data_IF_874274881397
#
_entry.id   IF_874274881397
#
_cell.length_a   1.000
_cell.length_b   1.000
_cell.length_c   1.000
_cell.angle_alpha   90.00
_cell.angle_beta   90.00
_cell.angle_gamma   90.00
#
_symmetry.space_group_name_H-M   'P 1'
#
loop_
_entity.id
_entity.type
_entity.pdbx_description
1 polymer ?
#
# COMPACT_ATOMS: atom_id res chain seq x y z
N UNK A 1 -0.14 -2.05 25.71
CA UNK A 1 1.29 -2.03 25.14
C UNK A 1 0.91 -1.48 23.78
N UNK A 2 1.83 0.01 23.85
CA UNK A 2 1.63 0.44 22.22
C UNK A 2 1.75 -0.48 21.19
N UNK A 3 1.63 0.50 19.90
CA UNK A 3 1.79 -0.32 18.29
C UNK A 3 3.67 -0.63 18.57
N UNK A 4 3.93 -1.73 18.25
CA UNK A 4 5.49 -2.32 18.17
C UNK A 4 5.60 -2.50 16.69
N UNK A 5 6.57 -2.05 16.01
CA UNK A 5 6.65 -2.31 14.08
C UNK A 5 8.21 -2.58 14.41
N UNK A 6 8.70 -3.37 13.86
CA UNK A 6 9.99 -4.42 13.86
C UNK A 6 9.90 -4.72 12.41
N UNK A 7 11.06 -4.50 11.71
CA UNK A 7 11.84 -5.15 10.63
C UNK A 7 12.60 -6.18 10.99
N UNK A 8 12.51 -7.08 10.13
CA UNK A 8 13.31 -8.60 10.41
C UNK A 8 14.15 -8.61 9.17
N UNK A 9 15.83 -8.82 9.11
CA UNK A 9 16.22 -8.81 7.61
C UNK A 9 16.53 -10.40 8.03
N UNK A 10 16.40 -11.24 6.94
CA UNK A 10 16.68 -12.77 6.67
C UNK A 10 17.19 -12.90 5.05
N UNK A 11 17.67 -14.16 4.74
CA UNK A 11 18.56 -14.36 4.11
C UNK A 11 18.04 -15.90 3.56
N UNK A 12 17.61 -15.96 2.82
CA UNK A 12 16.53 -17.45 2.02
C UNK A 12 15.69 -17.96 2.97
N UNK A 13 15.46 -19.15 2.56
CA UNK A 13 14.21 -19.71 3.53
C UNK A 13 14.11 -20.07 4.98
N UNK A 14 15.41 -20.38 5.14
CA UNK A 14 15.88 -20.77 6.52
C UNK A 14 15.75 -19.99 7.44
N UNK A 15 16.63 -18.39 7.01
CA UNK A 15 16.56 -17.62 7.65
C UNK A 15 15.07 -16.63 7.78
N UNK A 16 14.38 -16.74 6.90
CA UNK A 16 12.64 -16.39 7.54
C UNK A 16 11.90 -17.21 8.38
N UNK A 17 12.36 -18.98 8.08
CA UNK A 17 11.64 -19.66 9.12
C UNK A 17 12.43 -19.16 10.99
N UNK A 18 13.98 -19.21 10.55
CA UNK A 18 13.97 -19.02 12.07
C UNK A 18 13.89 -17.89 12.55
N UNK A 19 13.82 -16.79 11.79
CA UNK A 19 13.22 -15.33 12.16
C UNK A 19 11.64 -15.21 12.85
N UNK A 20 10.43 -15.87 11.76
CA UNK A 20 9.76 -16.20 11.89
C UNK A 20 8.68 -16.48 12.77
N UNK A 21 8.95 -17.60 12.83
CA UNK A 21 8.62 -18.99 13.01
C UNK A 21 8.36 -18.42 14.88
N UNK A 22 9.55 -18.19 15.63
CA UNK A 22 9.91 -17.95 16.79
C UNK A 22 8.89 -16.60 17.61
N UNK A 23 8.47 -15.81 16.41
CA UNK A 23 7.41 -14.50 16.67
C UNK A 23 6.43 -15.41 16.55
N UNK A 24 5.92 -16.45 15.77
CA UNK A 24 4.43 -16.44 15.68
C UNK A 24 4.22 -17.59 17.00
N UNK A 25 5.22 -18.41 16.75
CA UNK A 25 4.85 -19.63 18.29
C UNK A 25 4.61 -18.99 19.98
N UNK A 26 5.92 -17.82 19.77
CA UNK A 26 5.23 -16.99 21.45
C UNK A 26 3.94 -16.23 21.13
N UNK A 27 3.05 -15.93 19.96
CA UNK A 27 1.79 -15.70 20.27
C UNK A 27 0.98 -17.04 20.61
N UNK A 28 1.11 -17.94 19.87
CA UNK A 28 0.44 -19.41 20.26
C UNK A 28 0.40 -19.49 21.77
N UNK A 29 1.91 -19.38 22.32
CA UNK A 29 1.85 -19.70 23.55
C UNK A 29 1.54 -18.90 24.26
N UNK A 30 1.17 -17.86 24.34
CA UNK A 30 0.44 -16.33 24.75
C UNK A 30 -0.89 -16.18 24.88
N UNK A 31 -1.37 -17.03 23.93
CA UNK A 31 -3.32 -17.03 23.58
C UNK A 31 -3.38 -15.61 22.52
N UNK A 32 -2.15 -15.04 22.08
CA UNK A 32 -2.90 -13.98 21.27
C UNK A 32 -2.90 -13.91 19.85
N UNK A 33 -3.97 -13.63 19.31
CA UNK A 33 -4.13 -14.01 17.85
C UNK A 33 -3.03 -13.59 17.31
N UNK A 34 -2.93 -14.58 16.29
CA UNK A 34 -1.54 -14.51 15.35
C UNK A 34 -2.50 -14.35 13.77
N UNK A 35 -2.13 -13.16 13.06
CA UNK A 35 -2.25 -13.14 11.51
C UNK A 35 -0.68 -13.37 10.86
N UNK A 36 -0.75 -13.75 9.79
CA UNK A 36 0.26 -13.65 8.38
C UNK A 36 0.11 -13.36 7.30
N UNK A 37 0.07 -12.02 6.98
CA UNK A 37 -0.09 -11.39 5.85
C UNK A 37 1.24 -11.46 4.57
N UNK A 38 1.28 -12.28 3.57
CA UNK A 38 2.45 -12.22 3.17
C UNK A 38 2.38 -12.62 1.58
N UNK A 39 3.41 -12.79 0.80
CA UNK A 39 2.96 -13.71 -0.60
C UNK A 39 2.77 -15.48 -0.47
N UNK A 40 2.20 -16.03 -1.28
CA UNK A 40 2.71 -17.42 -1.17
C UNK A 40 3.84 -18.17 -0.75
N UNK A 41 4.91 -17.45 -1.49
CA UNK A 41 6.50 -18.39 -1.58
C UNK A 41 6.57 -17.87 -0.39
N UNK A 42 6.36 -17.24 0.74
CA UNK A 42 6.53 -16.64 2.28
C UNK A 42 5.50 -17.72 2.93
N UNK A 43 3.93 -17.51 2.82
CA UNK A 43 3.46 -18.53 3.50
C UNK A 43 3.74 -19.87 3.45
N UNK A 44 3.63 -20.75 2.08
CA UNK A 44 4.05 -22.13 2.00
C UNK A 44 5.21 -22.45 2.98
N UNK A 45 6.50 -22.62 3.04
CA UNK A 45 7.11 -22.59 3.98
C UNK A 45 6.68 -22.89 5.44
N UNK A 46 6.17 -21.53 5.69
CA UNK A 46 5.11 -21.22 7.26
C UNK A 46 4.38 -22.51 7.44
N UNK A 47 3.57 -22.09 6.33
CA UNK A 47 2.68 -23.22 7.02
C UNK A 47 3.17 -24.56 6.98
N UNK A 48 4.19 -24.86 6.05
CA UNK A 48 4.78 -26.32 6.51
C UNK A 48 5.69 -26.67 7.36
N UNK A 49 6.17 -25.79 8.11
CA UNK A 49 7.07 -25.53 9.70
C UNK A 49 6.09 -25.26 10.61
N UNK A 50 4.83 -24.81 10.42
CA UNK A 50 4.09 -24.62 11.60
C UNK A 50 3.12 -26.21 12.00
N UNK A 51 2.72 -27.05 10.70
CA UNK A 51 2.46 -28.10 11.02
C UNK A 51 0.72 -27.89 11.40
N UNK A 52 0.39 -28.85 12.74
CA UNK A 52 -0.91 -28.46 13.14
C UNK A 52 -1.09 -26.94 13.68
N UNK A 53 -0.48 -26.23 14.37
CA UNK A 53 -0.47 -25.37 14.76
C UNK A 53 -0.79 -24.37 13.58
N UNK A 54 -0.57 -24.10 12.06
CA UNK A 54 -0.74 -23.46 11.40
C UNK A 54 -2.32 -23.30 11.21
N UNK A 55 -3.29 -24.14 12.03
CA UNK A 55 -4.66 -24.03 12.06
C UNK A 55 -5.17 -23.03 13.39
N UNK A 56 -4.30 -22.53 13.72
CA UNK A 56 -4.44 -21.36 14.73
C UNK A 56 -3.74 -19.94 14.54
N UNK A 57 -3.49 -20.21 13.23
CA UNK A 57 -2.95 -18.59 12.72
C UNK A 57 -3.42 -18.05 11.23
N UNK A 58 -3.94 -17.03 11.34
CA UNK A 58 -4.71 -16.70 10.08
C UNK A 58 -3.52 -16.61 8.86
N UNK A 59 -2.98 -17.41 7.65
CA UNK A 59 -2.13 -17.22 6.94
C UNK A 59 -3.09 -16.87 5.69
N UNK A 60 -2.68 -15.49 5.19
CA UNK A 60 -3.73 -15.00 4.18
C UNK A 60 -2.54 -14.08 3.16
N UNK A 61 -3.06 -14.48 1.56
CA UNK A 61 -1.98 -13.46 0.99
C UNK A 61 -2.36 -12.26 1.07
N UNK A 62 -1.16 -11.15 0.94
CA UNK A 62 -1.05 -9.82 1.09
C UNK A 62 -1.52 -9.40 -0.41
N UNK A 63 -2.19 -7.96 0.05
CA UNK A 63 -2.70 -7.38 -1.14
C UNK A 63 -1.64 -6.43 -1.70
N UNK A 64 -1.89 -6.25 -3.17
CA UNK A 64 -0.48 -5.36 -3.73
C UNK A 64 -0.55 -4.15 -3.92
N UNK A 65 -1.67 -3.85 -3.08
CA UNK A 65 -1.93 -2.44 -3.16
C UNK A 65 -1.82 -1.41 -2.13
N UNK A 66 -0.91 -0.95 -1.30
CA UNK A 66 -0.30 -0.62 -0.20
C UNK A 66 -1.18 0.51 0.65
N UNK A 67 -2.25 0.63 0.29
CA UNK A 67 -3.28 1.71 0.79
C UNK A 67 -4.58 0.59 1.07
N UNK A 68 -4.36 -0.49 1.04
CA UNK A 68 -5.76 -1.40 1.30
C UNK A 68 -4.79 -2.01 2.65
N UNK A 69 -3.78 -2.26 3.26
CA UNK A 69 -2.81 -2.92 3.96
C UNK A 69 -3.45 -2.44 5.28
N UNK A 70 -3.08 -0.78 5.48
CA UNK A 70 -3.68 -0.48 6.63
C UNK A 70 -5.21 -0.51 7.12
N UNK A 71 -5.92 -0.67 6.26
CA UNK A 71 -7.50 -0.92 6.55
C UNK A 71 -7.56 -2.40 6.82
N UNK A 72 -6.73 -3.41 5.85
CA UNK A 72 -6.46 -4.78 6.58
C UNK A 72 -6.06 -4.91 7.88
N UNK A 73 -5.20 -4.49 8.38
CA UNK A 73 -4.80 -4.28 9.87
C UNK A 73 -5.38 -4.10 11.09
N UNK A 74 -6.28 -3.03 10.41
CA UNK A 74 -7.22 -1.95 11.16
C UNK A 74 -8.87 -3.32 11.51
N UNK A 75 -9.06 -3.72 10.52
CA UNK A 75 -10.11 -4.42 10.74
C UNK A 75 -9.88 -5.83 11.74
N UNK A 76 -8.69 -6.04 11.61
CA UNK A 76 -7.98 -7.73 12.02
C UNK A 76 -7.89 -7.01 14.25
N UNK A 77 -7.16 -5.65 14.31
CA UNK A 77 -7.16 -5.50 15.70
C UNK A 77 -8.50 -4.92 16.01
N UNK A 78 -9.62 -4.64 15.45
CA UNK A 78 -10.55 -4.51 15.81
C UNK A 78 -11.64 -5.78 16.19
N UNK A 79 -11.51 -6.65 15.29
CA UNK A 79 -11.99 -7.30 15.21
C UNK A 79 -11.93 -8.35 16.84
N UNK A 80 -10.59 -8.27 17.18
CA UNK A 80 -9.83 -8.90 18.56
C UNK A 80 -9.84 -7.53 19.91
N UNK A 81 -9.84 -8.63 21.02
CA UNK A 81 -9.99 -7.95 22.14
C UNK A 81 -8.60 -7.79 23.06
N UNK A 82 -7.71 -6.82 22.79
CA UNK A 82 -6.73 -7.18 23.46
C UNK A 82 -5.46 -7.38 22.60
N UNK A 83 -4.33 -7.96 22.70
CA UNK A 83 -2.63 -7.71 21.98
C UNK A 83 -3.43 -8.76 20.88
N UNK A 84 -2.90 -8.54 20.18
CA UNK A 84 -2.75 -8.96 18.49
C UNK A 84 -1.46 -9.17 18.19
N UNK A 85 -0.85 -10.02 17.29
CA UNK A 85 0.12 -10.29 16.24
C UNK A 85 0.05 -10.49 15.04
N UNK A 86 1.09 -9.75 14.04
CA UNK A 86 1.00 -9.83 12.97
C UNK A 86 2.31 -10.11 12.22
N UNK A 87 2.73 -10.51 10.96
CA UNK A 87 3.19 -10.63 10.06
C UNK A 87 2.94 -10.34 8.62
N UNK A 88 3.60 -9.18 8.51
CA UNK A 88 3.61 -8.18 7.16
C UNK A 88 4.38 -8.52 6.00
N UNK A 89 4.56 -8.78 5.02
CA UNK A 89 5.40 -8.40 3.90
C UNK A 89 4.83 -7.84 2.81
N UNK A 90 4.82 -6.18 3.07
CA UNK A 90 4.33 -5.64 1.79
C UNK A 90 5.60 -4.99 1.23
N UNK A 91 6.77 -4.91 1.67
CA UNK A 91 7.96 -5.25 0.21
C UNK A 91 8.58 -6.70 0.24
N UNK A 92 8.73 -6.94 -1.07
CA UNK A 92 9.33 -8.36 -1.28
C UNK A 92 10.42 -7.98 -2.91
N UNK A 93 11.17 -8.74 -3.02
CA UNK A 93 11.74 -8.56 -4.48
C UNK A 93 10.85 -8.96 -5.74
N UNK A 94 11.27 -8.14 -6.59
CA UNK A 94 10.26 -8.27 -7.97
C UNK A 94 9.28 -6.85 -7.99
N UNK A 95 8.63 -6.12 -6.65
CA UNK A 95 8.03 -4.82 -6.57
C UNK A 95 8.56 -3.97 -7.77
N UNK A 96 7.98 -3.02 -8.63
CA UNK A 96 8.02 -2.41 -9.69
C UNK A 96 9.10 -1.12 -8.90
N UNK A 97 9.47 -0.26 -8.98
CA UNK A 97 10.03 1.40 -8.51
C UNK A 97 8.72 2.37 -7.52
N UNK A 98 7.63 2.70 -8.39
CA UNK A 98 6.61 2.68 -8.33
C UNK A 98 5.62 2.49 -6.62
N UNK A 99 5.82 0.72 -7.29
CA UNK A 99 5.69 0.51 -6.15
C UNK A 99 5.90 0.24 -4.78
N UNK A 100 7.46 0.20 -4.74
CA UNK A 100 8.62 0.35 -3.46
C UNK A 100 8.49 1.09 -2.55
N UNK A 101 7.88 3.14 -3.78
CA UNK A 101 7.94 3.99 -3.29
C UNK A 101 6.24 4.20 -2.23
N UNK A 102 5.53 3.59 -2.38
CA UNK A 102 3.88 3.42 -1.89
C UNK A 102 4.36 2.47 -0.39
N UNK A 103 4.89 1.19 -1.23
CA UNK A 103 5.47 0.91 -0.05
C UNK A 103 5.88 0.99 1.29
N UNK A 104 7.30 1.98 0.87
CA UNK A 104 7.72 2.61 2.25
C UNK A 104 6.84 3.51 2.56
N UNK A 105 6.36 4.58 1.60
CA UNK A 105 5.43 4.96 2.38
C UNK A 105 4.44 4.49 3.49
N UNK A 106 3.95 3.27 3.08
CA UNK A 106 3.18 2.59 3.49
C UNK A 106 3.44 1.94 5.19
N UNK A 107 4.67 1.73 5.18
CA UNK A 107 5.27 1.53 6.45
C UNK A 107 5.69 2.56 7.38
N UNK A 108 5.64 3.74 6.89
CA UNK A 108 5.98 4.79 7.55
C UNK A 108 4.83 5.12 8.32
N UNK A 109 3.55 5.16 7.34
CA UNK A 109 2.32 5.33 8.35
C UNK A 109 1.64 4.53 9.50
N UNK A 110 1.91 3.26 8.97
CA UNK A 110 2.22 2.34 10.07
C UNK A 110 2.19 2.64 11.41
N UNK A 111 3.28 3.49 11.88
CA UNK A 111 3.56 3.77 13.05
C UNK A 111 2.98 5.12 13.96
N UNK A 112 1.94 5.56 12.68
CA UNK A 112 0.76 6.44 13.66
C UNK A 112 -0.77 6.16 13.02
N UNK A 113 -0.45 5.47 12.43
CA UNK A 113 -2.45 4.86 12.21
C UNK A 113 -2.67 3.63 13.41
N UNK A 114 -1.59 3.67 14.13
CA UNK A 114 -2.06 2.43 15.54
C UNK A 114 -1.58 2.90 16.60
N UNK A 115 -3.08 2.59 17.79
CA UNK A 115 -1.89 3.00 18.71
C UNK A 115 -2.77 2.09 19.87
N UNK A 116 -2.75 0.87 19.99
CA UNK A 116 -3.30 -0.10 20.09
C UNK A 116 -2.37 -1.14 20.51
N UNK A 117 -2.77 -2.62 21.47
CA UNK A 117 -1.58 -3.00 21.41
C UNK A 117 -1.82 -4.26 20.28
N UNK A 118 -0.89 -3.96 19.24
CA UNK A 118 -0.89 -4.81 18.07
C UNK A 118 0.99 -4.72 17.72
N UNK A 119 1.39 -5.84 17.69
CA UNK A 119 3.14 -6.21 17.23
C UNK A 119 3.02 -6.65 15.93
N UNK A 120 3.80 -6.24 15.20
CA UNK A 120 3.59 -6.19 13.61
C UNK A 120 5.19 -6.77 13.27
N UNK A 121 5.83 -7.62 13.09
CA UNK A 121 6.97 -8.00 12.20
C UNK A 121 6.99 -7.97 10.57
N UNK A 122 7.88 -7.60 10.07
CA UNK A 122 7.85 -7.23 8.63
C UNK A 122 9.46 -8.08 8.53
N UNK A 123 9.17 -8.90 7.87
CA UNK A 123 10.35 -9.60 7.27
C UNK A 123 11.12 -9.10 5.83
N UNK A 124 11.91 -9.08 5.14
CA UNK A 124 12.85 -8.19 4.64
C UNK A 124 14.16 -9.27 4.08
N UNK A 125 14.03 -9.57 2.85
CA UNK A 125 15.22 -10.59 2.08
C UNK A 125 15.90 -9.56 1.82
N UNK A 126 17.20 -9.84 2.63
CA UNK A 126 18.27 -8.84 2.26
C UNK A 126 19.02 -9.55 1.22
N UNK A 127 18.97 -10.88 0.83
CA UNK A 127 19.67 -11.70 -0.17
C UNK A 127 18.68 -10.89 -1.98
N UNK A 128 17.73 -10.55 -1.61
CA UNK A 128 16.48 -9.82 -2.92
C UNK A 128 16.78 -8.91 -3.00
N UNK A 129 16.56 -8.31 -2.23
CA UNK A 129 16.40 -6.55 -2.09
C UNK A 129 17.45 -5.84 -1.88
N UNK A 130 17.21 -4.47 -2.25
CA UNK A 130 18.66 -3.47 -2.71
C UNK A 130 19.30 -2.58 -1.08
N UNK A 131 20.17 -2.64 -0.97
CA UNK A 131 20.55 -1.92 0.13
C UNK A 131 19.64 -0.52 0.73
N UNK A 132 19.47 0.18 -0.30
CA UNK A 132 18.49 1.01 -0.23
C UNK A 132 17.06 0.66 -0.13
N UNK A 133 16.40 -0.23 -0.04
CA UNK A 133 15.29 -0.49 0.29
C UNK A 133 15.49 -1.35 2.00
N UNK A 134 16.70 -1.59 2.22
CA UNK A 134 17.17 -2.17 3.33
C UNK A 134 17.46 -1.07 4.72
N UNK A 135 18.17 0.34 3.70
CA UNK A 135 18.34 1.26 4.97
C UNK A 135 17.36 1.78 4.77
N UNK A 136 15.94 2.23 4.49
CA UNK A 136 14.52 2.52 4.27
C UNK A 136 13.96 1.97 5.40
N UNK A 137 13.87 0.68 5.32
CA UNK A 137 13.54 -0.59 6.43
C UNK A 137 14.15 0.15 7.99
N UNK A 138 15.09 0.44 8.00
CA UNK A 138 15.94 0.79 8.99
C UNK A 138 15.11 2.22 9.28
N UNK A 139 14.64 3.47 8.73
CA UNK A 139 14.45 4.25 8.86
C UNK A 139 12.71 3.99 9.00
N UNK A 140 11.90 3.42 8.63
CA UNK A 140 10.17 3.52 8.94
C UNK A 140 9.87 2.39 10.36
N UNK A 141 11.39 1.55 11.15
CA UNK A 141 10.99 0.75 11.99
C UNK A 141 11.96 1.08 13.00
N UNK A 142 10.82 1.03 14.43
CA UNK A 142 11.79 1.60 15.21
C UNK A 142 12.72 0.65 15.73
N UNK A 143 12.17 -0.55 15.43
CA UNK A 143 12.87 -2.11 16.18
C UNK A 143 13.18 -2.89 14.35
N UNK A 144 14.84 -3.32 14.56
CA UNK A 144 15.26 -4.00 13.38
C UNK A 144 16.14 -4.93 14.10
N UNK A 145 15.90 -6.03 13.49
CA UNK A 145 16.09 -7.72 14.33
C UNK A 145 16.52 -7.20 16.09
N UNK A 146 15.25 -7.54 16.25
CA UNK A 146 15.41 -7.48 17.91
C UNK A 146 15.76 -6.17 18.59
N UNK A 147 16.30 -4.93 17.50
CA UNK A 147 17.02 -3.83 18.46
C UNK A 147 16.61 -3.04 17.86
N UNK A 148 16.63 -1.41 19.05
CA UNK A 148 16.05 -0.41 18.32
C UNK A 148 17.18 0.10 17.33
N UNK A 149 16.27 0.66 16.24
CA UNK A 149 17.18 0.84 14.99
C UNK A 149 17.53 2.93 15.58
N UNK A 150 19.20 2.95 14.85
CA UNK A 150 19.66 4.16 15.13
C UNK A 150 19.34 5.05 14.01
N UNK A 151 18.59 4.84 12.92
CA UNK A 151 18.04 5.46 12.02
C UNK A 151 16.66 6.05 12.03
N UNK A 152 15.58 5.36 12.98
CA UNK A 152 14.71 5.79 12.81
C UNK A 152 14.10 7.38 12.65
N UNK A 153 12.85 7.26 11.75
CA UNK A 153 11.82 8.31 11.71
C UNK A 153 11.12 8.51 12.41
N UNK A 154 10.15 9.30 13.52
CA UNK A 154 9.37 9.82 14.38
C UNK A 154 7.90 10.34 13.45
N UNK A 155 8.80 10.75 12.19
CA UNK A 155 7.67 11.39 11.44
C UNK A 155 7.72 10.76 10.24
N UNK A 156 6.10 10.38 9.23
CA UNK A 156 5.94 9.32 8.40
C UNK A 156 6.92 10.02 6.94
N UNK A 157 7.01 9.40 6.18
CA UNK A 157 8.08 9.44 4.74
C UNK A 157 7.28 11.08 4.32
N UNK A 158 7.53 12.10 3.82
CA UNK A 158 7.19 13.35 3.27
C UNK A 158 6.58 12.45 1.71
N UNK A 159 5.35 13.19 1.39
CA UNK A 159 5.36 12.58 -0.35
C UNK A 159 5.71 12.85 -1.05
N UNK A 160 7.03 12.74 -1.51
CA UNK A 160 7.87 13.70 -2.75
C UNK A 160 7.33 13.41 -3.91
N UNK A 161 7.10 14.79 -5.00
CA UNK A 161 6.90 14.81 -6.28
C UNK A 161 6.73 13.27 -7.16
N UNK A 162 5.57 13.18 -8.09
CA UNK A 162 5.78 12.49 -8.70
C UNK A 162 6.90 12.75 -10.31
N UNK A 163 7.11 11.85 -10.55
CA UNK A 163 8.06 11.81 -12.21
C UNK A 163 7.71 12.41 -13.23
N UNK A 164 8.15 13.41 -14.03
CA UNK A 164 6.82 13.84 -14.98
C UNK A 164 6.75 12.63 -16.20
N UNK A 165 5.06 12.65 -16.33
CA UNK A 165 4.77 11.97 -17.07
C UNK A 165 5.48 12.37 -18.82
N UNK A 166 5.57 10.84 -19.80
CA UNK A 166 6.77 10.92 -20.22
C UNK A 166 5.89 11.75 -21.71
N UNK A 167 6.84 11.86 -22.43
CA UNK A 167 7.04 12.76 -23.77
C UNK A 167 5.51 12.18 -24.53
N UNK A 168 5.26 12.24 -25.20
CA UNK A 168 4.01 11.57 -25.94
C UNK A 168 2.75 11.14 -25.68
N UNK A 169 2.56 11.30 -24.09
CA UNK A 169 1.43 11.24 -23.51
C UNK A 169 0.48 11.78 -23.82
N UNK A 170 -0.93 11.12 -24.27
CA UNK A 170 -2.16 11.61 -24.94
C UNK A 170 -2.55 12.66 -24.02
N UNK A 171 -2.93 13.97 -24.07
CA UNK A 171 -3.08 15.32 -22.86
C UNK A 171 -4.99 15.63 -23.39
N UNK A 172 -5.36 15.69 -22.10
CA UNK A 172 -6.33 16.50 -21.85
C UNK A 172 -6.44 17.71 -20.68
N UNK A 173 -6.81 18.67 -21.23
CA UNK A 173 -7.61 19.63 -20.15
C UNK A 173 -9.27 19.42 -20.07
N UNK A 174 -9.36 19.48 -19.03
CA UNK A 174 -10.59 19.04 -18.50
C UNK A 174 -11.58 20.40 -17.54
N UNK A 175 -12.81 20.23 -17.08
CA UNK A 175 -13.52 20.74 -16.33
C UNK A 175 -14.52 20.10 -16.06
N UNK A 176 -15.93 20.55 -15.22
CA UNK A 176 -16.85 19.88 -15.01
C UNK A 176 -17.62 19.62 -16.54
N UNK A 177 -17.90 20.23 -17.38
CA UNK A 177 -18.58 20.35 -18.52
C UNK A 177 -17.84 18.88 -19.75
N UNK A 178 -16.49 18.57 -19.17
CA UNK A 178 -15.75 17.98 -20.57
C UNK A 178 -15.66 16.58 -19.49
N UNK A 179 -15.91 16.24 -18.24
CA UNK A 179 -15.89 15.00 -17.73
C UNK A 179 -16.13 13.62 -18.80
N UNK A 180 -17.17 13.80 -19.34
CA UNK A 180 -16.96 12.63 -20.14
C UNK A 180 -16.52 12.47 -21.58
N UNK A 181 -15.42 13.49 -21.46
CA UNK A 181 -14.53 13.01 -22.79
C UNK A 181 -13.33 12.47 -22.11
N UNK A 182 -12.80 13.14 -20.71
CA UNK A 182 -11.93 12.34 -20.00
C UNK A 182 -12.51 10.36 -19.93
N UNK A 183 -13.68 10.60 -19.80
CA UNK A 183 -14.09 9.02 -19.72
C UNK A 183 -13.95 8.31 -21.08
N UNK A 184 -14.34 9.09 -22.04
CA UNK A 184 -14.45 8.64 -23.72
C UNK A 184 -12.49 8.65 -23.90
N UNK A 185 -11.71 9.32 -23.47
CA UNK A 185 -10.09 9.24 -23.68
C UNK A 185 -9.74 7.67 -23.01
N UNK A 186 -10.00 7.65 -22.19
CA UNK A 186 -9.66 6.47 -20.75
C UNK A 186 -9.83 5.26 -22.12
N UNK A 187 -11.10 5.27 -22.09
CA UNK A 187 -12.16 3.92 -23.09
C UNK A 187 -11.21 3.30 -24.38
N UNK A 188 -11.31 5.12 -24.81
CA UNK A 188 -10.35 4.84 -26.67
C UNK A 188 -8.90 3.92 -26.38
N UNK A 189 -8.09 4.05 -24.96
CA UNK A 189 -7.19 3.70 -24.96
C UNK A 189 -6.87 2.42 -24.19
N UNK A 190 -7.68 1.88 -24.78
CA UNK A 190 -8.50 0.23 -23.60
C UNK A 190 -8.35 0.62 -22.55
N UNK A 191 -8.77 1.04 -21.51
CA UNK A 191 -8.69 1.15 -20.09
C UNK A 191 -10.26 0.36 -19.97
N UNK A 192 -10.22 -0.49 -18.89
CA UNK A 192 -10.95 -1.38 -18.43
C UNK A 192 -12.18 -0.40 -17.54
N UNK A 193 -13.73 -0.97 -17.48
CA UNK A 193 -14.65 -0.39 -16.98
C UNK A 193 -14.37 0.37 -14.86
N UNK A 194 -13.01 -0.62 -14.31
CA UNK A 194 -12.86 -0.59 -13.15
C UNK A 194 -11.77 0.83 -13.58
N UNK A 195 -10.97 1.20 -14.34
CA UNK A 195 -10.09 1.82 -14.40
C UNK A 195 -10.46 3.54 -15.12
N UNK A 196 -11.65 3.27 -15.54
CA UNK A 196 -12.46 4.19 -16.38
C UNK A 196 -13.25 5.12 -15.18
N UNK A 197 -13.38 3.92 -14.47
CA UNK A 197 -14.42 4.45 -12.65
C UNK A 197 -13.49 5.43 -11.65
N UNK A 198 -12.09 4.94 -11.43
CA UNK A 198 -11.06 5.31 -10.52
C UNK A 198 -10.67 6.72 -11.45
N UNK A 199 -10.42 7.10 -12.66
CA UNK A 199 -10.28 8.06 -13.60
C UNK A 199 -10.99 9.13 -13.19
N UNK A 200 -12.40 9.09 -13.90
CA UNK A 200 -13.99 9.44 -13.56
C UNK A 200 -13.70 10.11 -11.87
N UNK A 201 -13.94 9.74 -10.95
CA UNK A 201 -13.52 9.50 -9.36
C UNK A 201 -12.71 10.58 -9.02
N UNK A 202 -10.99 10.51 -9.90
CA UNK A 202 -9.99 11.34 -9.38
C UNK A 202 -10.12 12.55 -10.26
N UNK A 203 -10.61 12.69 -11.88
CA UNK A 203 -11.40 13.72 -12.24
C UNK A 203 -12.30 14.48 -11.51
N UNK A 204 -13.22 14.31 -11.35
CA UNK A 204 -14.29 14.61 -10.41
C UNK A 204 -13.76 15.44 -9.26
N UNK A 205 -12.54 14.63 -8.29
CA UNK A 205 -12.15 15.19 -7.12
C UNK A 205 -11.03 16.63 -7.78
N UNK A 206 -10.65 16.34 -8.74
CA UNK A 206 -10.09 17.42 -9.38
C UNK A 206 -10.99 19.24 -9.72
N UNK A 207 -12.25 18.82 -10.08
CA UNK A 207 -12.66 19.47 -10.35
C UNK A 207 -13.32 20.40 -9.32
N UNK A 208 -14.01 19.49 -8.09
CA UNK A 208 -14.84 19.90 -6.97
C UNK A 208 -14.13 20.32 -6.05
N UNK A 209 -12.76 19.94 -5.64
CA UNK A 209 -11.39 20.31 -4.81
C UNK A 209 -10.04 20.87 -5.19
N UNK A 210 -9.86 20.60 -6.46
CA UNK A 210 -8.47 20.66 -7.47
C UNK A 210 -8.67 22.72 -7.98
N UNK A 211 -10.15 23.06 -7.95
CA UNK A 211 -9.72 24.34 -8.90
C UNK A 211 -10.92 24.98 -9.82
N UNK A 212 -11.71 23.83 -10.44
CA UNK A 212 -12.40 23.49 -10.73
C UNK A 212 -11.93 23.11 -12.78
N UNK A 213 -10.60 22.45 -12.66
CA UNK A 213 -10.33 22.04 -13.97
C UNK A 213 -8.88 21.63 -13.14
N UNK A 214 -8.80 20.26 -14.38
CA UNK A 214 -7.52 19.86 -14.81
C UNK A 214 -6.40 19.64 -15.87
N UNK A 215 -6.29 18.84 -15.78
CA UNK A 215 -5.46 18.45 -16.76
C UNK A 215 -5.17 16.92 -16.74
N UNK A 216 -5.35 15.89 -17.58
CA UNK A 216 -5.18 13.95 -18.05
C UNK A 216 -4.07 14.15 -18.88
N UNK A 217 -3.36 13.31 -18.38
CA UNK A 217 -2.05 12.65 -18.88
C UNK A 217 -2.37 11.25 -19.15
N UNK A 218 -2.32 10.51 -20.18
CA UNK A 218 -2.48 9.41 -20.43
C UNK A 218 -1.89 8.40 -21.05
N UNK A 219 -0.45 7.06 -20.74
CA UNK A 219 0.28 6.73 -21.24
C UNK A 219 -0.03 5.30 -21.05
N UNK A 220 0.46 4.11 -22.16
CA UNK A 220 0.53 3.05 -22.03
C UNK A 220 2.11 2.75 -21.32
N UNK A 221 2.38 1.55 -20.36
CA UNK A 221 3.78 0.92 -20.04
C UNK A 221 3.81 -0.48 -20.85
N UNK A 222 4.22 -1.23 -20.60
CA UNK A 222 4.54 -2.69 -20.94
C UNK A 222 3.53 -3.78 -20.66
N UNK A 223 3.12 -3.44 -19.24
CA UNK A 223 1.76 -4.50 -18.73
C UNK A 223 0.75 -3.19 -17.90
N UNK A 224 1.26 -2.05 -18.29
CA UNK A 224 -0.18 -1.03 -17.40
C UNK A 224 -0.36 -0.06 -18.19
N UNK A 225 -1.42 0.37 -17.87
CA UNK A 225 -2.28 2.13 -18.43
C UNK A 225 -2.06 2.91 -17.02
N UNK A 226 -1.61 4.15 -17.55
CA UNK A 226 -1.23 4.98 -16.26
C UNK A 226 -1.95 6.29 -16.94
N UNK A 227 -2.93 6.80 -15.97
CA UNK A 227 -3.26 8.68 -15.84
C UNK A 227 -2.75 8.88 -14.88
N UNK A 228 -2.33 10.00 -15.32
CA UNK A 228 -1.99 11.53 -14.14
C UNK A 228 -3.00 12.47 -14.55
N UNK A 229 -3.63 12.94 -13.50
CA UNK A 229 -4.17 13.88 -13.19
C UNK A 229 -3.60 14.89 -12.57
N UNK A 230 -3.44 16.34 -13.46
CA UNK A 230 -2.99 17.46 -12.28
C UNK A 230 -4.04 18.37 -11.99
N UNK A 231 -3.76 19.33 -10.86
CA UNK A 231 -4.55 20.03 -11.00
C UNK A 231 -4.22 21.15 -9.57
N UNK A 232 -5.12 22.40 -9.31
CA UNK A 232 -4.28 23.46 -7.88
C UNK A 232 -4.39 22.53 -6.58
N UNK A 233 -5.19 21.73 -6.76
CA UNK A 233 -5.99 21.04 -5.35
C UNK A 233 -4.32 20.56 -4.47
N UNK A 234 -4.56 20.84 -2.82
CA UNK A 234 -3.44 20.60 -2.31
C UNK A 234 -4.11 19.32 -1.06
N UNK A 235 -4.07 17.93 -1.18
CA UNK A 235 -4.28 16.99 -0.64
C UNK A 235 -2.72 16.54 0.31
N UNK A 236 -2.86 17.20 1.40
CA UNK A 236 -1.59 17.26 2.83
C UNK A 236 -1.81 15.92 3.59
N UNK A 237 -2.75 15.23 3.76
CA UNK A 237 -3.34 13.90 4.48
C UNK A 237 -2.63 12.64 3.47
N UNK A 238 -1.45 12.18 4.32
CA UNK A 238 -0.90 10.98 4.39
C UNK A 238 -1.91 9.63 3.60
N UNK A 239 -2.96 9.89 4.63
CA UNK A 239 -4.46 8.74 4.77
C UNK A 239 -5.23 8.74 3.76
N UNK A 240 -5.11 10.21 2.78
CA UNK A 240 -6.12 10.53 2.03
C UNK A 240 -6.56 9.25 1.10
N UNK A 241 -7.30 8.68 0.99
CA UNK A 241 -7.51 7.34 0.08
C UNK A 241 -7.69 6.20 0.83
N UNK A 242 -6.87 6.39 1.61
CA UNK A 242 -6.56 4.65 2.55
C UNK A 242 -7.21 4.70 3.57
N UNK A 243 -8.26 5.19 4.00
CA UNK A 243 -9.09 5.27 5.21
C UNK A 243 -10.56 4.75 4.13
N UNK A 244 -11.57 3.77 5.27
CA UNK A 244 -12.36 3.68 4.63
C UNK A 244 -13.26 4.29 4.96
N UNK A 245 -14.09 5.45 4.27
CA UNK A 245 -15.33 6.37 4.34
C UNK A 245 -16.40 6.12 4.80
N UNK A 246 -16.81 6.65 6.23
CA UNK A 246 -18.41 6.55 6.74
C UNK A 246 -19.48 6.70 5.89
N UNK A 247 -20.27 5.50 6.42
CA UNK A 247 -21.14 4.90 4.87
C UNK A 247 -22.13 6.04 5.05
N UNK A 248 -22.19 7.25 5.84
CA UNK A 248 -22.88 8.13 5.77
C UNK A 248 -22.08 9.52 5.70
N UNK A 249 -20.81 9.71 4.92
CA UNK A 249 -20.41 10.50 4.75
C UNK A 249 -20.95 10.89 2.78
N UNK A 250 -21.24 12.01 3.11
CA UNK A 250 -21.93 12.71 1.73
C UNK A 250 -20.25 12.99 1.39
N UNK A 251 -19.50 12.46 0.20
CA UNK A 251 -18.30 12.74 -0.21
C UNK A 251 -17.14 12.06 0.20
N UNK A 252 -16.26 12.11 -0.83
CA UNK A 252 -14.37 11.88 -0.18
C UNK A 252 -14.72 10.39 -0.24
N UNK A 253 -15.29 9.99 -1.25
CA UNK A 253 -15.01 8.41 -1.98
C UNK A 253 -14.11 7.80 -2.69
N UNK A 254 -14.39 8.69 -3.32
CA UNK A 254 -13.56 8.89 -4.40
C UNK A 254 -12.32 8.43 -4.85
N UNK A 255 -11.09 8.49 -3.95
CA UNK A 255 -9.90 8.63 -3.62
C UNK A 255 -9.88 6.69 -3.02
N UNK A 256 -10.75 6.58 -1.97
CA UNK A 256 -10.85 5.29 -1.56
C UNK A 256 -11.31 4.50 -2.79
N UNK A 257 -12.70 4.83 -3.69
CA UNK A 257 -12.96 3.64 -4.44
C UNK A 257 -11.50 3.16 -5.72
N UNK A 258 -10.60 4.84 -6.20
CA UNK A 258 -9.73 4.23 -6.92
C UNK A 258 -8.79 3.57 -6.73
N UNK A 259 -8.52 3.80 -5.03
CA UNK A 259 -7.50 2.65 -4.23
C UNK A 259 -7.78 0.75 -4.70
N UNK A 260 -9.77 0.99 -4.62
CA UNK A 260 -10.00 -0.83 -4.29
C UNK A 260 -10.44 -1.03 -5.78
N UNK A 261 -10.09 -0.45 -7.36
CA UNK A 261 -10.48 -1.00 -8.06
C UNK A 261 -8.86 -1.02 -9.75
N UNK A 262 -8.10 -0.19 -8.74
CA UNK A 262 -6.86 -0.19 -9.83
C UNK A 262 -5.67 -0.52 -8.67
N UNK A 263 -4.81 -1.07 -9.45
CA UNK A 263 -3.15 -1.56 -8.89
C UNK A 263 -2.91 -0.90 -8.11
N UNK A 264 -2.50 0.49 -8.50
CA UNK A 264 -1.58 1.59 -7.81
C UNK A 264 -2.04 2.80 -7.77
N UNK A 265 -2.31 3.87 -6.80
CA UNK A 265 -2.92 4.93 -7.09
C UNK A 265 -1.67 5.53 -5.68
N UNK A 266 -0.85 6.91 -6.55
CA UNK A 266 -0.30 7.64 -6.48
C UNK A 266 -0.56 9.37 -5.79
N UNK A 267 -1.06 9.35 -4.71
CA UNK A 267 -1.20 10.69 -4.65
C UNK A 267 -0.47 11.85 -3.54
N UNK A 268 -0.26 13.06 -5.01
CA UNK A 268 0.72 14.18 -4.12
C UNK A 268 0.03 15.41 -4.17
N UNK A 269 0.55 16.04 -3.64
CA UNK A 269 0.35 17.69 -3.84
C UNK A 269 -0.01 17.65 -5.04
N UNK A 270 -1.39 18.33 -5.96
CA UNK A 270 -1.44 18.87 -7.14
C UNK A 270 -2.03 17.91 -7.94
N UNK A 271 -1.57 16.13 -7.84
CA UNK A 271 -0.85 15.10 -8.57
C UNK A 271 -1.96 13.85 -7.89
N UNK A 272 -2.63 13.21 -8.82
CA UNK A 272 -3.11 12.07 -8.34
C UNK A 272 -2.49 10.86 -9.93
N UNK A 273 -1.81 10.04 -9.49
CA UNK A 273 -1.47 8.76 -10.58
C UNK A 273 -2.29 7.83 -10.46
N UNK A 274 -3.12 7.44 -11.16
CA UNK A 274 -3.73 5.96 -11.47
C UNK A 274 -3.13 4.70 -12.40
N UNK A 275 -2.54 3.92 -11.71
CA UNK A 275 -2.37 2.99 -12.81
C UNK A 275 -2.69 1.31 -12.73
N UNK A 276 -3.50 0.29 -13.95
CA UNK A 276 -4.50 -0.48 -13.77
C UNK A 276 -3.42 -1.82 -14.99
N UNK A 277 -2.44 -2.58 -14.44
CA UNK A 277 -2.31 -3.70 -14.84
C UNK A 277 -3.41 -3.89 -16.26
N UNK A 278 -2.61 -3.91 -17.11
CA UNK A 278 -2.84 -4.26 -18.51
C UNK A 278 -3.01 -6.12 -18.62
N UNK A 279 -4.19 -6.61 -18.06
CA UNK A 279 -4.18 -8.61 -17.99
C UNK A 279 -4.06 -8.55 -19.47
N UNK A 280 -2.98 -9.54 -20.05
CA UNK A 280 -3.11 -10.36 -20.96
C UNK A 280 -3.84 -11.48 -21.06
N UNK A 281 -4.90 -10.96 -21.27
CA UNK A 281 -5.64 -12.26 -21.46
C UNK A 281 -5.52 -13.40 -22.08
#
# INVERSE_FOLDING_TARGET
>A
MAFLHEALRYHGTDGLLAGVLPYVREGLQRQEPVRVAAREQTLAPLREALGEDATRVELIEIDRNPARIIPFWREYVEAHRGPVRGVGEPIYPGRGPDELVECQLHESLLNVAFEEDFALLCPYDAGGLSEDVLHEACRSHPIVDGAPSPHYRDEPLPLAPLPPPPTGSRVLGFDLESLSEVRQLVRDAGGEPDFVLAVDEVAINSVQHGGGRGIVRLWREDDALVCDVRDQGIIRDPFAGRTRPDVDAFGGRGLWIANQVCELVQIRPGAVRVRAGLQRR
#
